data_IF_329577464369
#
_entry.id   IF_329577464369
#
_cell.length_a   1.000
_cell.length_b   1.000
_cell.length_c   1.000
_cell.angle_alpha   90.00
_cell.angle_beta   90.00
_cell.angle_gamma   90.00
#
_symmetry.space_group_name_H-M   'P 1'
#
loop_
_entity.id
_entity.type
_entity.pdbx_description
1 polymer ?
#
# COMPACT_ATOMS: atom_id res chain seq x y z
N UNK A 1 9.09 30.01 -23.98
CA UNK A 1 10.03 28.93 -24.65
C UNK A 1 11.24 28.53 -23.45
N UNK A 2 10.48 28.17 -22.98
CA UNK A 2 11.80 27.40 -21.67
C UNK A 2 12.40 25.92 -22.27
N UNK A 3 14.22 26.41 -22.35
CA UNK A 3 14.70 25.42 -22.75
C UNK A 3 14.66 24.21 -21.64
N UNK A 4 14.19 23.28 -22.05
CA UNK A 4 13.64 21.95 -21.65
C UNK A 4 15.02 21.05 -21.22
N UNK A 5 15.15 20.08 -20.63
CA UNK A 5 16.36 19.13 -19.97
C UNK A 5 16.84 18.41 -21.40
N UNK A 6 16.61 19.19 -22.79
CA UNK A 6 17.37 18.62 -23.98
C UNK A 6 18.55 19.18 -23.81
N UNK A 7 19.94 18.60 -23.76
CA UNK A 7 20.96 18.96 -23.46
C UNK A 7 21.34 18.60 -21.93
N UNK A 8 20.95 18.46 -21.12
CA UNK A 8 21.17 18.06 -19.02
C UNK A 8 21.31 16.28 -19.52
N UNK A 9 22.80 16.11 -19.08
CA UNK A 9 23.19 14.86 -18.51
C UNK A 9 22.45 14.88 -17.19
N UNK A 10 21.49 13.90 -17.20
CA UNK A 10 20.81 13.25 -16.25
C UNK A 10 20.74 11.91 -15.75
N UNK A 11 22.19 10.91 -16.25
CA UNK A 11 21.98 9.86 -15.99
C UNK A 11 22.22 9.59 -14.55
N UNK A 12 23.33 10.30 -14.28
CA UNK A 12 23.76 10.23 -12.61
C UNK A 12 23.12 11.30 -11.65
N UNK A 13 21.78 11.74 -12.08
CA UNK A 13 21.10 12.07 -10.93
C UNK A 13 20.21 11.20 -10.18
N UNK A 14 20.40 11.16 -8.44
CA UNK A 14 19.63 10.11 -8.03
C UNK A 14 18.08 10.76 -7.20
N UNK A 15 18.31 11.63 -6.68
CA UNK A 15 17.05 12.24 -6.73
C UNK A 15 16.46 12.99 -7.24
N UNK A 16 14.64 13.19 -7.95
CA UNK A 16 13.90 13.96 -8.41
C UNK A 16 12.62 14.11 -8.14
N UNK A 17 12.18 15.03 -7.63
CA UNK A 17 11.17 15.77 -7.15
C UNK A 17 10.49 16.72 -7.42
N UNK A 18 9.30 16.76 -8.13
CA UNK A 18 8.68 17.60 -9.05
C UNK A 18 7.33 17.63 -8.72
N UNK A 19 6.72 18.91 -8.40
CA UNK A 19 5.39 19.49 -7.96
C UNK A 19 4.71 20.44 -8.41
N UNK A 20 3.58 20.59 -8.66
CA UNK A 20 2.05 21.07 -9.51
C UNK A 20 3.00 20.70 -11.00
N UNK A 21 2.01 21.86 -11.90
CA UNK A 21 1.80 22.19 -13.45
C UNK A 21 3.68 22.23 -14.09
N UNK A 22 3.57 21.54 -15.23
CA UNK A 22 4.53 22.85 -16.12
C UNK A 22 5.68 20.76 -16.15
N UNK A 23 5.86 19.97 -15.86
CA UNK A 23 6.56 18.62 -16.15
C UNK A 23 6.40 18.28 -17.04
N UNK A 24 5.65 18.38 -18.02
CA UNK A 24 4.96 16.54 -19.19
C UNK A 24 6.44 16.95 -19.88
N UNK A 25 7.20 17.54 -20.53
CA UNK A 25 8.61 17.49 -20.83
C UNK A 25 9.44 16.54 -20.40
N UNK A 26 9.73 16.33 -19.09
CA UNK A 26 10.12 15.62 -18.52
C UNK A 26 9.94 14.20 -18.17
N UNK A 27 8.62 14.28 -17.43
CA UNK A 27 8.29 13.18 -17.91
C UNK A 27 8.21 11.77 -18.41
N UNK A 28 8.14 12.12 -19.69
CA UNK A 28 8.18 11.66 -21.46
C UNK A 28 9.84 11.12 -21.42
N UNK A 29 10.57 11.57 -20.25
CA UNK A 29 12.44 11.62 -20.31
C UNK A 29 12.31 10.77 -19.10
N UNK A 30 11.74 10.26 -18.16
CA UNK A 30 12.35 9.87 -16.72
C UNK A 30 12.73 8.34 -17.12
N UNK A 31 12.60 7.85 -18.49
CA UNK A 31 13.97 6.74 -18.84
C UNK A 31 15.25 6.62 -18.52
N UNK A 32 15.76 8.45 -19.13
CA UNK A 32 16.68 9.02 -18.96
C UNK A 32 17.72 8.83 -17.44
N UNK A 33 17.24 8.79 -16.35
CA UNK A 33 17.70 8.83 -15.08
C UNK A 33 17.90 7.40 -14.27
N UNK A 34 18.93 7.20 -15.22
CA UNK A 34 19.26 5.47 -14.81
C UNK A 34 19.89 5.39 -13.36
N UNK A 35 20.16 6.17 -12.90
CA UNK A 35 20.85 6.07 -11.26
C UNK A 35 20.02 6.91 -10.40
N UNK A 36 18.35 7.39 -10.52
CA UNK A 36 17.39 6.98 -10.50
C UNK A 36 17.23 6.30 -9.23
N UNK A 37 16.88 7.03 -7.78
CA UNK A 37 16.77 6.32 -6.38
C UNK A 37 15.43 7.00 -5.08
N UNK A 38 15.01 7.74 -6.00
CA UNK A 38 13.75 8.62 -5.69
C UNK A 38 13.02 9.35 -6.55
N UNK A 39 12.09 9.07 -6.75
CA UNK A 39 11.22 9.70 -7.02
C UNK A 39 10.18 10.12 -6.87
N UNK A 40 9.86 11.66 -6.37
CA UNK A 40 8.51 12.00 -5.54
C UNK A 40 7.98 13.04 -7.15
N UNK A 41 6.78 12.80 -7.15
CA UNK A 41 5.95 12.96 -8.05
C UNK A 41 4.32 13.88 -7.28
N UNK A 42 4.51 14.42 -6.18
CA UNK A 42 3.40 14.51 -5.40
C UNK A 42 2.71 15.71 -6.15
N UNK A 43 1.51 15.41 -6.04
CA UNK A 43 0.68 16.46 -6.65
C UNK A 43 1.01 17.05 -8.62
N UNK A 44 1.62 16.10 -8.93
CA UNK A 44 1.84 16.56 -10.34
C UNK A 44 0.91 15.68 -11.54
N UNK A 45 -0.34 17.04 -11.75
CA UNK A 45 -1.42 16.67 -12.02
C UNK A 45 -1.40 16.29 -14.25
N UNK A 46 0.03 16.61 -14.20
CA UNK A 46 0.40 16.22 -15.55
C UNK A 46 0.87 14.84 -16.17
N UNK A 47 0.79 14.07 -14.85
CA UNK A 47 1.13 12.71 -14.46
C UNK A 47 0.38 11.32 -14.90
N UNK A 48 0.12 11.28 -16.69
CA UNK A 48 -0.62 10.41 -16.99
C UNK A 48 -0.55 8.66 -16.86
N UNK A 49 -1.40 7.61 -16.94
CA UNK A 49 -1.13 6.06 -16.41
C UNK A 49 -0.08 6.02 -17.69
N UNK A 50 -0.06 6.87 -18.56
CA UNK A 50 1.03 6.61 -19.75
C UNK A 50 2.52 6.53 -19.58
N UNK A 51 2.97 7.09 -18.28
CA UNK A 51 4.47 7.31 -18.18
C UNK A 51 4.38 6.34 -16.80
N UNK A 52 3.69 5.51 -16.62
CA UNK A 52 4.18 4.12 -15.60
C UNK A 52 5.08 3.55 -16.58
N UNK A 53 5.01 3.35 -17.52
CA UNK A 53 5.71 2.32 -18.44
C UNK A 53 7.45 3.14 -18.33
N UNK A 54 7.93 4.06 -18.13
CA UNK A 54 9.22 4.64 -18.01
C UNK A 54 9.11 4.53 -16.44
N UNK A 55 8.51 4.83 -15.69
CA UNK A 55 8.54 4.61 -14.10
C UNK A 55 9.24 3.01 -13.81
N UNK A 56 8.53 2.53 -13.94
CA UNK A 56 8.43 1.08 -14.10
C UNK A 56 10.12 0.09 -14.59
N UNK A 57 10.64 0.89 -15.85
CA UNK A 57 11.92 0.46 -15.93
C UNK A 57 13.15 1.64 -14.82
N UNK A 58 13.07 1.98 -14.16
CA UNK A 58 13.60 2.65 -12.94
C UNK A 58 14.24 1.47 -12.04
N UNK A 59 15.21 1.21 -12.67
CA UNK A 59 15.97 -0.24 -11.15
C UNK A 59 15.74 0.33 -9.85
N UNK A 60 16.72 1.15 -10.21
CA UNK A 60 17.25 1.54 -8.83
C UNK A 60 16.55 2.28 -8.11
N UNK A 61 15.10 2.99 -7.94
CA UNK A 61 14.36 3.17 -7.53
C UNK A 61 14.07 3.14 -6.12
N UNK A 62 13.81 3.48 -4.94
CA UNK A 62 13.61 2.62 -3.82
C UNK A 62 12.92 4.07 -3.25
N UNK A 63 12.50 5.00 -3.65
CA UNK A 63 11.31 5.78 -2.82
C UNK A 63 10.47 6.46 -4.65
N UNK A 64 9.04 5.78 -3.83
CA UNK A 64 8.22 6.32 -5.44
C UNK A 64 6.86 6.84 -4.76
N UNK A 65 6.63 7.92 -4.59
CA UNK A 65 5.61 8.62 -4.51
C UNK A 65 4.81 9.51 -5.52
N UNK A 66 3.42 8.93 -5.82
CA UNK A 66 2.24 9.33 -7.08
C UNK A 66 1.58 9.91 -5.82
N UNK A 67 1.95 10.60 -5.01
CA UNK A 67 0.50 10.73 -3.90
C UNK A 67 -0.08 12.35 -4.86
N UNK A 68 -1.41 12.11 -4.87
CA UNK A 68 -2.27 13.55 -5.06
C UNK A 68 -2.23 13.72 -6.78
N UNK A 69 -1.44 12.77 -7.82
CA UNK A 69 -1.51 12.50 -8.59
C UNK A 69 -2.79 11.59 -9.66
N UNK A 70 -3.71 11.62 -11.08
CA UNK A 70 -4.33 11.77 -11.32
C UNK A 70 -4.23 10.36 -12.08
N UNK A 71 -3.36 9.52 -11.12
CA UNK A 71 -2.67 7.84 -12.09
C UNK A 71 -4.09 7.47 -11.18
N UNK A 72 -4.14 6.35 -12.17
CA UNK A 72 -5.40 5.34 -12.24
C UNK A 72 -5.13 3.90 -12.17
N UNK A 73 -4.07 3.49 -12.69
CA UNK A 73 -3.21 2.17 -13.26
C UNK A 73 -1.73 2.17 -12.88
N UNK A 74 -1.83 1.22 -11.76
CA UNK A 74 -0.39 1.00 -12.23
C UNK A 74 -0.05 -0.48 -12.84
N UNK A 75 0.82 -0.80 -13.87
CA UNK A 75 0.76 -1.48 -14.59
C UNK A 75 1.70 -2.92 -13.81
N UNK A 76 1.52 -3.63 -14.17
CA UNK A 76 2.22 -5.17 -13.89
C UNK A 76 3.81 -4.82 -13.85
N UNK A 77 4.15 -4.16 -14.62
CA UNK A 77 5.82 -3.97 -14.70
C UNK A 77 6.49 -3.07 -13.12
N UNK A 78 5.44 -3.05 -12.25
CA UNK A 78 5.95 -2.48 -11.56
C UNK A 78 6.49 -3.31 -10.29
N UNK A 79 6.36 -4.81 -10.76
CA UNK A 79 7.36 -5.46 -10.37
C UNK A 79 9.07 -5.62 -10.49
N UNK A 80 9.00 -4.95 -11.66
CA UNK A 80 10.64 -4.86 -12.05
C UNK A 80 11.24 -3.30 -11.34
N UNK A 81 10.31 -2.81 -10.52
CA UNK A 81 11.25 -1.95 -9.29
C UNK A 81 11.66 -3.14 -7.92
N UNK A 82 12.83 -3.91 -8.21
CA UNK A 82 13.32 -4.74 -6.86
C UNK A 82 13.77 -3.49 -6.23
N UNK A 83 14.36 -2.69 -5.76
CA UNK A 83 14.54 -2.23 -5.00
C UNK A 83 13.93 -0.68 -4.23
N UNK A 84 12.49 -1.23 -4.35
CA UNK A 84 11.59 -0.17 -4.06
C UNK A 84 11.34 -0.49 -2.50
N UNK A 85 11.39 0.51 -1.67
CA UNK A 85 11.20 0.61 -0.40
C UNK A 85 9.86 1.16 0.46
N UNK A 86 9.52 2.18 -0.16
CA UNK A 86 8.69 3.12 -0.21
C UNK A 86 7.79 3.21 -1.61
N UNK A 87 6.04 3.22 -1.40
CA UNK A 87 5.54 3.41 -2.63
C UNK A 87 4.38 3.98 -1.98
N UNK A 88 3.92 5.55 -2.24
CA UNK A 88 3.13 6.20 -1.69
C UNK A 88 1.55 6.79 -2.64
N UNK A 89 1.15 5.77 -2.67
CA UNK A 89 -0.11 6.03 -3.62
C UNK A 89 -1.73 7.10 -3.26
N UNK A 90 -1.27 7.53 -2.20
CA UNK A 90 -2.37 7.92 -1.48
C UNK A 90 -2.79 9.09 -2.22
N UNK A 91 -4.21 9.89 -2.23
CA UNK A 91 -4.90 10.50 -3.02
C UNK A 91 -4.72 10.04 -4.56
N UNK A 92 -4.52 9.03 -5.20
CA UNK A 92 -4.72 8.72 -6.49
C UNK A 92 -6.44 8.04 -6.46
N UNK A 93 -6.29 7.62 -8.22
CA UNK A 93 -7.33 7.25 -8.30
C UNK A 93 -7.18 5.76 -9.13
N UNK A 94 -6.22 5.15 -8.11
CA UNK A 94 -5.91 3.91 -8.60
C UNK A 94 -6.98 2.75 -7.69
N UNK A 95 -7.39 2.07 -8.94
CA UNK A 95 -8.59 0.82 -8.78
C UNK A 95 -7.46 -0.52 -9.42
N UNK A 96 -7.78 -1.28 -8.29
CA UNK A 96 -7.33 -2.88 -8.10
C UNK A 96 -5.75 -2.76 -8.21
N UNK A 97 -4.95 -2.27 -7.14
CA UNK A 97 -3.80 -1.92 -6.97
C UNK A 97 -2.87 -3.75 -7.67
N UNK A 98 -2.41 -3.11 -9.00
CA UNK A 98 -1.52 -5.00 -9.68
C UNK A 98 -1.00 -6.02 -8.36
N UNK A 99 -1.26 -7.21 -8.80
CA UNK A 99 -1.05 -8.18 -7.68
C UNK A 99 0.97 -8.47 -8.01
N UNK A 100 1.01 -7.58 -9.03
CA UNK A 100 2.53 -7.41 -8.94
C UNK A 100 3.25 -7.13 -8.20
N UNK A 101 2.69 -6.02 -7.41
CA UNK A 101 3.19 -5.66 -5.92
C UNK A 101 3.54 -6.35 -4.44
N UNK A 102 3.19 -7.69 -4.93
CA UNK A 102 4.38 -8.63 -4.03
C UNK A 102 5.09 -9.29 -4.45
N UNK A 103 5.87 -8.86 -5.14
CA UNK A 103 6.85 -9.33 -5.68
C UNK A 103 8.15 -8.36 -5.75
N UNK A 104 7.62 -6.97 -4.93
CA UNK A 104 8.28 -6.12 -4.58
C UNK A 104 9.15 -6.32 -3.08
N UNK A 105 9.76 -7.38 -2.92
CA UNK A 105 10.28 -8.02 -1.74
C UNK A 105 11.05 -7.20 -0.92
N UNK A 106 11.48 -6.09 -1.28
CA UNK A 106 11.95 -5.01 -0.47
C UNK A 106 11.67 -3.98 0.18
N UNK A 107 10.31 -3.83 -0.35
CA UNK A 107 9.19 -2.66 0.03
C UNK A 107 8.84 -2.88 1.68
N UNK A 108 8.88 -1.57 2.18
CA UNK A 108 8.92 -1.45 3.52
C UNK A 108 7.61 -0.84 3.97
N UNK A 109 7.31 0.14 2.74
CA UNK A 109 5.93 1.43 3.07
C UNK A 109 4.99 0.97 1.92
N UNK A 110 4.36 0.79 2.10
CA UNK A 110 3.05 1.22 0.73
C UNK A 110 1.61 1.70 1.56
N UNK A 111 1.39 2.86 0.90
CA UNK A 111 0.43 3.94 1.87
C UNK A 111 -0.80 3.49 0.32
N UNK A 112 -2.00 3.29 0.28
CA UNK A 112 -3.28 3.50 -0.84
C UNK A 112 -4.00 4.56 -0.36
N UNK A 113 -5.05 4.83 -1.03
CA UNK A 113 -5.98 6.15 -0.53
C UNK A 113 -6.94 5.54 0.46
N UNK A 114 -7.18 6.78 1.51
CA UNK A 114 -7.90 6.58 2.67
C UNK A 114 -9.41 6.41 2.03
N UNK A 115 -10.28 5.67 1.82
CA UNK A 115 -11.72 6.15 1.35
C UNK A 115 -12.45 4.34 1.79
N UNK A 116 -13.66 4.40 2.01
CA UNK A 116 -14.45 3.67 1.95
C UNK A 116 -14.75 2.26 0.57
N UNK A 117 -14.04 3.04 -0.44
CA UNK A 117 -14.06 1.91 -1.69
C UNK A 117 -13.36 1.29 -1.79
N UNK A 118 -13.48 -0.38 -1.63
CA UNK A 118 -12.03 -1.19 -1.47
C UNK A 118 -11.61 -1.28 -2.50
N UNK A 119 -11.89 -1.11 -3.66
CA UNK A 119 -10.72 -1.57 -4.71
C UNK A 119 -10.05 -0.31 -5.18
N UNK A 120 -10.22 0.97 -4.43
CA UNK A 120 -8.87 2.09 -4.32
C UNK A 120 -8.07 2.00 -3.43
N UNK A 121 -8.09 0.59 -2.17
CA UNK A 121 -7.31 -0.22 -1.22
C UNK A 121 -6.33 -0.98 -2.40
N UNK A 122 -5.39 -1.08 -1.15
CA UNK A 122 -4.37 -2.21 -1.41
C UNK A 122 -5.02 -3.62 -1.31
N UNK A 123 -5.57 -4.70 -1.38
CA UNK A 123 -6.15 -6.01 -1.78
C UNK A 123 -4.78 -6.41 -1.44
N UNK A 124 -5.07 -7.28 0.07
CA UNK A 124 -3.90 -8.27 0.52
C UNK A 124 -3.90 -9.08 -0.94
N UNK A 125 -2.19 -9.39 -1.41
CA UNK A 125 -2.76 -10.54 -2.42
C UNK A 125 -2.22 -11.71 -1.12
N UNK A 126 -2.32 -13.39 -1.76
CA UNK A 126 -1.61 -14.33 -1.65
C UNK A 126 0.03 -14.15 -1.98
N UNK A 127 0.70 -14.62 -1.14
CA UNK A 127 2.27 -14.36 -1.05
C UNK A 127 2.74 -13.93 0.18
N UNK A 128 2.43 -12.60 0.60
CA UNK A 128 2.53 -12.24 1.92
C UNK A 128 3.51 -12.32 2.32
N UNK A 129 3.99 -13.68 2.93
CA UNK A 129 4.83 -14.51 3.61
C UNK A 129 6.28 -14.26 2.46
N UNK A 130 6.54 -13.43 1.53
CA UNK A 130 7.60 -13.28 1.05
C UNK A 130 8.00 -11.86 1.33
N UNK A 131 6.75 -10.90 1.47
CA UNK A 131 7.13 -9.30 1.97
C UNK A 131 7.85 -9.49 3.13
N UNK A 132 8.97 -9.70 3.40
CA UNK A 132 9.40 -10.03 4.80
C UNK A 132 9.32 -8.80 5.14
N UNK A 133 9.96 -7.45 4.44
CA UNK A 133 10.71 -6.08 4.42
C UNK A 133 9.43 -5.23 5.10
N UNK A 134 8.56 -5.54 4.98
CA UNK A 134 7.13 -4.60 5.34
C UNK A 134 7.15 -4.37 6.92
N UNK A 135 7.14 -3.49 6.84
CA UNK A 135 7.21 -2.29 7.99
C UNK A 135 5.55 -1.39 8.46
N UNK A 136 5.08 -0.80 6.85
CA UNK A 136 4.08 -0.22 7.32
C UNK A 136 2.89 -0.94 6.19
N UNK A 137 1.99 -0.48 6.20
CA UNK A 137 1.00 -0.94 5.27
C UNK A 137 -0.35 0.34 5.78
N UNK A 138 -0.89 1.32 4.91
CA UNK A 138 -1.82 1.71 5.09
C UNK A 138 -2.89 1.59 4.18
N UNK A 139 -4.16 1.67 5.14
CA UNK A 139 -5.30 1.64 4.23
C UNK A 139 -4.86 0.31 3.11
N UNK A 140 -5.05 -1.25 3.56
CA UNK A 140 -5.53 -2.28 2.89
C UNK A 140 -6.68 -3.08 3.07
N UNK A 141 -7.52 -3.54 2.12
CA UNK A 141 -8.18 -4.54 2.45
C UNK A 141 -7.76 -5.70 2.76
N UNK A 142 -8.08 -6.89 3.55
CA UNK A 142 -7.99 -8.13 3.93
C UNK A 142 -8.42 -9.01 2.87
N UNK A 143 -9.75 -8.45 2.07
CA UNK A 143 -10.62 -9.52 1.26
C UNK A 143 -10.93 -10.56 1.86
N UNK A 144 -11.88 -11.65 1.23
CA UNK A 144 -12.28 -13.10 1.23
C UNK A 144 -11.41 -13.96 1.27
N UNK A 145 -10.26 -13.96 1.87
CA UNK A 145 -8.83 -15.37 1.12
C UNK A 145 -8.86 -15.56 2.85
N UNK A 146 -8.82 -17.09 2.83
CA UNK A 146 -8.45 -17.43 4.26
C UNK A 146 -6.74 -17.74 4.68
N UNK A 147 -6.33 -17.89 3.17
CA UNK A 147 -5.10 -17.45 3.36
C UNK A 147 -4.22 -16.47 3.55
N UNK A 148 -4.69 -15.74 3.05
CA UNK A 148 -4.34 -14.35 2.90
C UNK A 148 -4.65 -13.53 4.44
N UNK A 149 -5.31 -14.06 5.34
CA UNK A 149 -5.16 -14.30 6.66
C UNK A 149 -4.53 -14.68 7.82
N UNK A 150 -4.10 -15.77 7.17
CA UNK A 150 -3.30 -16.59 7.79
C UNK A 150 -1.58 -16.14 7.51
N UNK A 151 -1.75 -15.58 5.96
CA UNK A 151 -0.11 -14.85 5.89
C UNK A 151 0.00 -13.71 6.39
N UNK A 152 -0.92 -12.70 6.98
CA UNK A 152 -0.98 -12.01 7.72
C UNK A 152 0.21 -11.63 8.71
N UNK A 153 0.03 -13.45 9.76
CA UNK A 153 0.41 -13.48 10.85
C UNK A 153 2.66 -13.15 10.72
N UNK A 154 2.81 -13.49 9.15
CA UNK A 154 4.08 -13.89 8.94
C UNK A 154 4.75 -12.73 8.74
N UNK A 155 4.53 -11.64 8.58
CA UNK A 155 4.79 -9.71 8.20
C UNK A 155 5.61 -9.95 9.99
N UNK A 156 6.39 -10.57 10.07
CA UNK A 156 7.13 -10.09 11.24
C UNK A 156 7.64 -8.54 11.45
N UNK A 157 8.13 -7.94 10.77
CA UNK A 157 8.66 -6.59 11.20
C UNK A 157 7.61 -5.75 10.69
N UNK A 158 5.90 -5.91 10.75
CA UNK A 158 5.26 -4.91 10.66
C UNK A 158 5.07 -4.17 11.76
N UNK A 159 5.00 -2.46 11.94
CA UNK A 159 5.26 -1.83 12.88
C UNK A 159 3.86 -0.86 12.76
N UNK A 160 3.15 -0.67 11.76
CA UNK A 160 2.04 0.15 11.15
C UNK A 160 1.11 -0.81 10.68
N UNK A 161 -0.34 -1.20 10.52
CA UNK A 161 -1.26 -1.36 9.83
C UNK A 161 -2.36 -1.16 10.16
N UNK A 162 -2.97 -0.87 8.75
CA UNK A 162 -4.47 -0.26 8.84
C UNK A 162 -5.05 -1.52 7.55
N UNK A 163 -6.03 -1.95 8.44
CA UNK A 163 -6.33 -3.02 7.87
C UNK A 163 -8.24 -3.13 7.55
N UNK A 164 -8.82 -3.12 6.16
CA UNK A 164 -10.54 -3.05 6.12
C UNK A 164 -11.07 -4.55 6.23
N UNK A 165 -12.07 -4.92 6.97
CA UNK A 165 -12.60 -6.33 6.58
C UNK A 165 -13.65 -5.68 5.81
N UNK A 166 -14.01 -7.17 4.54
CA UNK A 166 -15.50 -7.21 4.40
C UNK A 166 -16.07 -8.76 4.94
N UNK A 167 -17.09 -8.05 5.46
CA UNK A 167 -18.11 -9.47 6.25
C UNK A 167 -19.36 -9.77 6.05
N UNK A 168 -19.94 -8.98 4.62
CA UNK A 168 -21.13 -9.30 3.88
C UNK A 168 -20.65 -10.37 3.25
N UNK A 169 -19.80 -10.86 2.90
CA UNK A 169 -19.55 -11.91 1.78
C UNK A 169 -19.48 -13.09 2.53
N UNK A 170 -20.07 -14.43 2.13
CA UNK A 170 -20.43 -16.01 2.54
C UNK A 170 -18.85 -16.16 2.90
N UNK A 171 -18.85 -17.15 4.04
CA UNK A 171 -17.67 -17.43 4.61
C UNK A 171 -16.58 -16.41 5.49
N UNK A 172 -16.90 -15.16 5.12
CA UNK A 172 -16.09 -13.98 5.95
C UNK A 172 -15.79 -14.43 7.33
N UNK A 173 -17.06 -14.64 8.30
CA UNK A 173 -16.56 -15.33 9.31
C UNK A 173 -15.40 -16.04 10.01
N UNK A 174 -15.03 -17.22 8.82
CA UNK A 174 -13.84 -18.06 9.41
C UNK A 174 -12.95 -16.78 8.89
N UNK A 175 -12.77 -16.06 8.03
CA UNK A 175 -11.39 -15.15 7.40
C UNK A 175 -11.22 -14.39 8.66
N UNK A 176 -12.17 -13.69 9.08
CA UNK A 176 -12.03 -12.36 9.98
C UNK A 176 -11.27 -13.21 11.28
N UNK A 177 -12.02 -14.33 11.83
CA UNK A 177 -11.53 -15.04 12.71
C UNK A 177 -9.73 -15.59 12.70
N UNK A 178 -9.38 -16.15 11.36
CA UNK A 178 -8.29 -16.51 11.21
C UNK A 178 -7.28 -15.10 11.50
N UNK A 179 -8.07 -14.06 10.91
CA UNK A 179 -7.49 -12.71 10.73
C UNK A 179 -7.11 -12.08 12.45
N UNK A 180 -7.98 -12.29 12.99
CA UNK A 180 -7.76 -12.07 14.52
C UNK A 180 -6.85 -12.67 15.15
N UNK A 181 -6.63 -14.10 14.71
CA UNK A 181 -5.22 -15.20 15.17
C UNK A 181 -4.15 -14.60 14.84
N UNK A 182 -4.46 -14.06 13.59
CA UNK A 182 -3.37 -13.63 13.21
C UNK A 182 -2.15 -12.44 13.43
N UNK A 183 -3.35 -11.33 13.75
CA UNK A 183 -2.82 -10.25 14.82
C UNK A 183 -2.54 -10.71 15.81
N UNK A 184 -2.73 -11.30 17.20
CA UNK A 184 -1.88 -11.86 18.27
C UNK A 184 -0.64 -12.27 18.16
N UNK A 185 -0.72 -12.98 16.72
CA UNK A 185 1.16 -13.46 16.76
C UNK A 185 2.26 -11.66 15.90
N UNK A 186 1.88 -11.08 15.67
CA UNK A 186 2.26 -9.39 15.10
C UNK A 186 2.70 -8.89 16.50
N UNK A 187 4.05 -8.98 17.03
CA UNK A 187 4.66 -9.14 18.10
C UNK A 187 5.48 -7.53 18.03
N UNK A 188 5.68 -7.30 16.85
CA UNK A 188 6.56 -5.69 16.28
C UNK A 188 5.26 -4.63 16.50
N UNK A 189 4.06 -5.20 16.13
CA UNK A 189 2.87 -4.28 15.68
C UNK A 189 2.80 -2.72 16.71
N UNK A 190 2.68 -2.05 16.82
CA UNK A 190 2.72 -0.48 17.45
C UNK A 190 1.61 0.72 17.08
N UNK A 191 1.35 0.55 15.59
CA UNK A 191 -0.28 1.56 15.19
C UNK A 191 -1.01 0.27 14.48
N UNK A 192 -2.44 0.04 14.79
CA UNK A 192 -3.67 -0.63 14.51
C UNK A 192 -4.66 0.09 14.18
N UNK A 193 -5.24 0.25 12.83
CA UNK A 193 -5.95 0.82 12.27
C UNK A 193 -6.87 -0.73 11.86
N UNK A 194 -7.90 -0.57 12.54
CA UNK A 194 -9.15 -1.76 11.93
C UNK A 194 -10.65 -1.08 11.71
N UNK A 195 -10.83 -1.73 9.92
CA UNK A 195 -12.43 -0.92 9.60
C UNK A 195 -13.17 -1.90 9.37
N UNK A 196 -13.82 -2.00 8.69
CA UNK A 196 -14.99 -2.83 7.88
C UNK A 196 -15.47 -1.49 6.95
N UNK A 197 -15.30 -2.30 5.48
CA UNK A 197 -16.11 -1.51 4.09
C UNK A 197 -17.34 -1.87 4.64
N UNK A 198 -18.14 -2.29 5.38
CA UNK A 198 -20.06 -2.66 5.04
C UNK A 198 -19.96 -1.93 6.04
N UNK A 199 -21.35 -1.55 6.30
CA UNK A 199 -22.18 -1.31 7.06
C UNK A 199 -22.71 -2.10 8.17
N UNK A 200 -22.13 -2.91 8.42
CA UNK A 200 -22.74 -3.66 9.44
C UNK A 200 -22.35 -3.62 10.82
N UNK A 201 -23.47 -3.34 11.81
CA UNK A 201 -23.07 -2.83 13.10
C UNK A 201 -22.31 -4.04 13.81
N UNK A 202 -22.21 -5.41 13.17
CA UNK A 202 -21.47 -6.26 13.93
C UNK A 202 -20.17 -7.13 13.39
N UNK A 203 -19.36 -6.32 12.24
CA UNK A 203 -18.64 -6.79 11.19
C UNK A 203 -17.33 -6.76 12.26
N UNK A 204 -17.11 -5.65 13.24
CA UNK A 204 -15.80 -5.95 14.00
C UNK A 204 -15.89 -6.57 15.23
N UNK A 205 -17.26 -7.35 15.43
CA UNK A 205 -17.28 -8.51 16.72
C UNK A 205 -16.69 -9.41 16.78
N UNK A 206 -15.34 -9.92 15.37
CA UNK A 206 -14.36 -10.85 15.63
C UNK A 206 -13.49 -10.43 16.56
N UNK A 207 -12.81 -9.45 16.82
CA UNK A 207 -12.33 -8.68 17.73
C UNK A 207 -12.07 -9.09 18.65
N UNK A 208 -13.52 -9.05 19.94
CA UNK A 208 -13.57 -9.87 21.30
C UNK A 208 -12.92 -11.45 21.15
N UNK A 209 -12.64 -11.94 19.96
CA UNK A 209 -11.97 -13.73 20.08
C UNK A 209 -10.31 -13.50 19.74
N UNK A 210 -10.00 -12.00 20.07
CA UNK A 210 -8.30 -11.93 20.22
C UNK A 210 -7.53 -13.02 21.27
N UNK A 211 -6.82 -13.87 20.74
CA UNK A 211 -6.28 -14.54 21.83
C UNK A 211 -5.53 -13.57 22.60
N UNK A 212 -4.87 -12.90 22.03
CA UNK A 212 -3.69 -12.24 22.85
C UNK A 212 -3.64 -10.66 22.04
N UNK A 213 -3.90 -9.57 22.65
CA UNK A 213 -3.68 -8.48 22.43
C UNK A 213 -1.91 -8.26 21.76
N UNK A 214 -1.87 -7.65 20.36
CA UNK A 214 -0.74 -7.08 20.00
C UNK A 214 0.06 -6.35 21.47
N UNK A 215 1.34 -7.71 21.77
CA UNK A 215 1.99 -6.98 23.20
C UNK A 215 2.70 -5.27 22.84
N UNK A 216 3.14 -4.63 21.84
CA UNK A 216 3.96 -3.65 21.45
C UNK A 216 2.62 -2.19 20.99
N UNK A 217 1.58 -2.72 20.83
CA UNK A 217 0.72 -1.74 20.85
C UNK A 217 0.42 -0.89 21.40
N UNK A 218 0.54 0.72 20.50
CA UNK A 218 1.00 2.13 21.16
C UNK A 218 -0.38 3.12 20.69
N UNK A 219 -1.22 2.62 19.83
CA UNK A 219 -2.08 3.17 19.01
C UNK A 219 -3.38 2.33 18.42
N UNK A 220 -4.36 2.41 18.53
CA UNK A 220 -5.76 1.45 18.19
C UNK A 220 -6.27 1.98 17.65
N UNK A 221 -7.05 2.16 16.60
CA UNK A 221 -8.39 2.74 15.95
C UNK A 221 -9.13 1.56 15.42
N UNK A 222 -10.43 2.11 15.67
CA UNK A 222 -11.98 0.86 15.04
C UNK A 222 -12.51 1.81 14.60
N UNK A 223 -13.17 1.49 13.04
CA UNK A 223 -13.86 2.48 11.90
C UNK A 223 -14.56 1.25 11.59
N UNK A 224 -15.89 0.96 12.46
CA UNK A 224 -16.67 0.21 12.02
C UNK A 224 -17.90 -0.39 13.15
N UNK A 225 -18.87 -0.88 13.02
CA UNK A 225 -19.55 -1.31 13.81
C UNK A 225 -18.91 -2.73 14.80
N UNK A 226 -19.27 -2.30 16.11
CA UNK A 226 -18.70 -3.29 17.02
C UNK A 226 -19.77 -3.39 18.11
N UNK A 227 -20.87 -4.42 18.74
CA UNK A 227 -21.29 -4.16 19.90
C UNK A 227 -20.51 -4.19 21.11
N UNK A 228 -20.98 -3.36 22.05
CA UNK A 228 -20.36 -3.13 23.07
C UNK A 228 -19.89 -4.69 24.35
N UNK A 229 -19.21 -4.92 24.18
CA UNK A 229 -18.73 -6.44 24.78
C UNK A 229 -17.29 -6.10 25.75
N UNK A 230 -16.41 -4.68 25.25
CA UNK A 230 -15.20 -4.36 25.34
C UNK A 230 -14.10 -5.09 24.91
N UNK A 231 -12.80 -4.84 24.21
CA UNK A 231 -11.61 -5.68 23.96
C UNK A 231 -11.27 -6.38 24.85
N UNK A 232 -11.24 -7.57 24.58
CA UNK A 232 -10.40 -8.38 25.52
C UNK A 232 -8.75 -7.77 26.43
#
# INVERSE_FOLDING_TARGET
AGRGIEGMDVEHVRSLSMFQHGGQKLLDHLVKFTLLRVLDLEGCEDLTDNHMRYICKLYLLKFLSLKGTNISKVPPQVDKLEHLQTFDLRDTNVIGLSEAVKRLYKLERIQTTQTWKAEFMWRLPRGLRKMKALREVGFAVLGNDIQVAQEVSELEQIQELSVYVETEYPGSDVVVEEFAKSLGKLYSLRRLIIGAIDMDKEALNFLHQLPTPPRLLRYLMIAGGMINKGLP
#
